data_IF_895117623393
#
_entry.id   IF_895117623393
#
_cell.length_a   1.000
_cell.length_b   1.000
_cell.length_c   1.000
_cell.angle_alpha   90.00
_cell.angle_beta   90.00
_cell.angle_gamma   90.00
#
_symmetry.space_group_name_H-M   'P 1'
#
loop_
_entity.id
_entity.type
_entity.pdbx_description
1 polymer ?
#
# COMPACT_ATOMS: atom_id res chain seq x y z
N UNK A 1 11.76 -0.10 4.13
CA UNK A 1 11.76 -1.12 5.21
C UNK A 1 12.31 -0.41 6.27
N UNK A 2 13.28 0.25 6.66
CA UNK A 2 13.97 0.21 7.70
C UNK A 2 13.15 0.53 9.41
N UNK A 3 11.77 0.61 8.88
CA UNK A 3 11.03 0.49 10.51
C UNK A 3 10.83 -0.51 10.35
N UNK A 4 10.50 -1.40 9.53
CA UNK A 4 10.26 -2.75 9.80
C UNK A 4 11.57 -3.41 10.32
N UNK A 5 12.83 -3.53 9.77
CA UNK A 5 13.76 -3.82 10.73
C UNK A 5 14.53 -2.93 11.90
N UNK A 6 14.07 -2.03 12.20
CA UNK A 6 14.40 -1.74 13.31
C UNK A 6 13.10 -2.45 14.54
N UNK A 7 11.80 -2.67 14.03
CA UNK A 7 11.26 -3.67 14.87
C UNK A 7 11.48 -4.65 15.21
N UNK A 8 12.28 -5.66 13.85
CA UNK A 8 12.95 -7.03 13.91
C UNK A 8 14.35 -7.01 14.88
N UNK A 9 14.65 -5.74 14.91
CA UNK A 9 15.96 -5.83 15.59
C UNK A 9 15.87 -4.89 17.35
N UNK A 10 14.81 -4.69 17.94
CA UNK A 10 14.04 -4.44 19.17
C UNK A 10 14.76 -2.82 19.32
N UNK A 11 14.61 -2.11 18.50
CA UNK A 11 14.83 -0.70 18.52
C UNK A 11 13.75 0.21 18.57
N UNK A 12 12.41 -0.61 18.43
CA UNK A 12 11.34 -0.18 18.33
C UNK A 12 9.84 -1.00 18.59
N UNK A 13 9.20 -0.60 18.92
CA UNK A 13 8.11 -1.86 19.20
C UNK A 13 7.25 -1.82 18.27
N UNK A 14 6.72 -0.79 17.57
CA UNK A 14 5.78 -0.31 16.43
C UNK A 14 6.76 0.43 15.22
N UNK A 15 5.68 0.11 14.03
CA UNK A 15 6.37 0.41 13.26
C UNK A 15 5.12 1.03 11.73
N UNK A 16 4.68 2.34 11.74
CA UNK A 16 3.80 2.60 10.76
C UNK A 16 4.35 2.46 9.05
N UNK A 17 3.44 1.41 8.54
CA UNK A 17 4.26 1.13 7.11
C UNK A 17 2.83 0.54 6.52
N UNK A 18 3.05 0.15 4.56
CA UNK A 18 2.39 0.05 4.04
C UNK A 18 2.76 -1.66 4.05
N UNK A 19 1.02 -2.55 4.13
CA UNK A 19 0.78 -3.72 4.06
C UNK A 19 1.75 -4.29 3.03
N UNK A 20 2.21 -4.17 2.10
CA UNK A 20 2.50 -5.00 0.71
C UNK A 20 3.85 -4.72 1.19
N UNK A 21 4.71 -4.42 1.80
CA UNK A 21 6.05 -4.38 2.26
C UNK A 21 6.09 -5.18 3.19
N UNK A 22 5.34 -6.13 3.53
CA UNK A 22 5.41 -7.00 4.74
C UNK A 22 5.51 -8.48 3.87
N UNK A 23 4.53 -8.62 3.04
CA UNK A 23 4.55 -9.73 1.75
C UNK A 23 5.48 -9.08 0.65
N UNK A 24 6.04 -7.88 0.30
CA UNK A 24 7.65 -8.07 -0.15
C UNK A 24 8.60 -8.71 0.79
N UNK A 25 8.60 -8.71 1.75
CA UNK A 25 9.59 -9.02 2.79
C UNK A 25 9.49 -10.23 3.37
N UNK A 26 8.11 -11.11 3.23
CA UNK A 26 8.14 -12.40 3.40
C UNK A 26 8.60 -13.33 2.29
N UNK A 27 8.85 -12.92 1.06
CA UNK A 27 8.80 -13.49 -0.36
C UNK A 27 9.78 -12.88 -0.69
N UNK A 28 10.95 -12.24 0.19
CA UNK A 28 12.09 -11.45 -0.73
C UNK A 28 13.20 -13.13 -0.72
N UNK A 29 13.94 -12.61 -2.09
CA UNK A 29 15.25 -13.24 -2.30
C UNK A 29 16.20 -12.95 -1.02
N UNK A 30 16.47 -12.40 -0.06
CA UNK A 30 17.22 -12.18 0.14
C UNK A 30 16.57 -12.81 2.59
N UNK A 31 17.45 -14.18 2.29
CA UNK A 31 17.16 -14.45 3.20
C UNK A 31 16.95 -13.32 5.02
N UNK A 32 17.55 -12.49 5.12
CA UNK A 32 17.44 -11.28 6.24
C UNK A 32 16.37 -10.79 5.98
N UNK A 33 15.91 -10.67 4.87
CA UNK A 33 14.45 -9.71 4.51
C UNK A 33 13.25 -10.84 5.12
N UNK A 34 13.32 -11.74 4.68
CA UNK A 34 12.39 -12.24 4.60
C UNK A 34 12.71 -12.83 6.96
N UNK A 35 13.72 -12.83 7.18
CA UNK A 35 13.48 -13.58 8.64
C UNK A 35 12.73 -12.08 9.45
N UNK A 36 13.23 -10.60 8.96
CA UNK A 36 12.27 -9.44 9.38
C UNK A 36 10.95 -9.64 9.16
N UNK A 37 10.10 -10.11 7.72
CA UNK A 37 9.02 -9.91 7.17
C UNK A 37 8.25 -11.04 8.07
N UNK A 38 9.00 -12.18 8.61
CA UNK A 38 8.27 -13.32 9.24
C UNK A 38 7.73 -13.13 11.03
N UNK A 39 8.70 -11.77 11.25
CA UNK A 39 8.77 -11.16 12.70
C UNK A 39 7.46 -10.35 12.47
N UNK A 40 6.61 -9.82 11.57
CA UNK A 40 5.94 -8.68 11.82
C UNK A 40 4.20 -9.82 12.23
N UNK A 41 3.50 -8.89 13.23
CA UNK A 41 2.64 -8.57 12.93
C UNK A 41 1.74 -7.56 12.52
N UNK A 42 0.44 -7.30 12.27
CA UNK A 42 -0.31 -6.41 11.75
C UNK A 42 -0.97 -6.06 12.41
N UNK A 43 -0.94 -4.73 12.95
CA UNK A 43 -2.17 -3.99 13.78
C UNK A 43 -2.98 -3.11 12.37
N UNK A 44 -4.59 -4.00 11.83
CA UNK A 44 -4.96 -3.15 11.36
C UNK A 44 -5.88 -1.72 12.37
N UNK A 45 -5.51 -0.71 12.03
CA UNK A 45 -5.89 0.61 12.92
C UNK A 45 -7.27 0.33 12.89
N UNK A 46 -8.39 1.81 14.21
CA UNK A 46 -9.40 1.77 13.89
C UNK A 46 -10.69 1.16 14.04
N UNK A 47 -10.83 -0.27 13.82
CA UNK A 47 -11.69 -1.10 13.74
C UNK A 47 -13.06 -1.31 14.57
N UNK A 48 -12.58 -0.43 16.19
CA UNK A 48 -14.01 -0.34 16.36
C UNK A 48 -14.73 1.08 16.01
N UNK A 49 -13.96 1.65 14.93
CA UNK A 49 -14.59 2.74 14.57
C UNK A 49 -14.55 2.89 12.86
N UNK A 50 -13.87 4.35 12.67
CA UNK A 50 -14.07 4.21 10.90
C UNK A 50 -12.92 3.44 9.92
N UNK A 51 -12.61 2.38 10.90
CA UNK A 51 -11.79 1.81 9.97
C UNK A 51 -10.53 2.25 9.53
N UNK A 52 -9.30 1.33 8.90
CA UNK A 52 -7.56 1.25 8.80
C UNK A 52 -8.14 2.14 7.45
N UNK A 53 -6.57 3.40 7.33
CA UNK A 53 -6.59 4.01 6.62
C UNK A 53 -5.91 3.39 4.99
N UNK A 54 -6.78 3.83 4.24
CA UNK A 54 -6.66 3.19 2.44
C UNK A 54 -5.86 4.67 1.94
N UNK A 55 -4.90 4.00 0.76
CA UNK A 55 -4.36 4.68 -0.31
C UNK A 55 -4.49 3.79 -1.36
N UNK A 56 -3.68 4.56 -2.68
CA UNK A 56 -3.80 3.92 -3.88
C UNK A 56 -2.91 4.46 -4.32
N UNK A 57 -1.65 3.33 -5.71
CA UNK A 57 -0.82 3.80 -6.64
C UNK A 57 -2.26 4.30 -7.36
N UNK A 58 -2.40 5.18 -7.94
CA UNK A 58 -2.50 5.99 -9.23
C UNK A 58 -1.95 5.99 -10.65
N UNK A 59 -2.82 6.34 -11.85
CA UNK A 59 -2.30 6.84 -12.87
C UNK A 59 -2.88 7.36 -13.52
N UNK A 60 -1.99 8.75 -14.12
CA UNK A 60 -2.74 9.51 -14.55
C UNK A 60 -2.09 9.66 -16.44
N UNK A 61 -2.71 10.40 -17.39
CA UNK A 61 -2.60 10.83 -18.42
C UNK A 61 -1.68 11.95 -18.56
N UNK A 62 -0.55 12.59 -18.79
CA UNK A 62 -0.20 13.63 -18.79
C UNK A 62 -1.14 14.82 -19.68
N UNK A 63 -1.41 16.17 -19.27
CA UNK A 63 -1.90 17.05 -20.44
C UNK A 63 -0.99 17.22 -21.23
N UNK A 64 0.52 16.70 -21.40
CA UNK A 64 1.80 17.08 -22.44
C UNK A 64 1.59 15.89 -23.50
N UNK A 65 0.57 15.13 -23.40
CA UNK A 65 0.69 13.36 -23.80
C UNK A 65 0.73 13.27 -25.79
N UNK A 66 1.85 13.32 -26.04
CA UNK A 66 1.89 13.22 -27.71
C UNK A 66 1.42 11.74 -28.38
N UNK A 67 1.00 11.01 -27.36
CA UNK A 67 0.79 9.75 -27.73
C UNK A 67 -0.62 9.06 -26.84
N UNK A 68 -1.87 9.78 -26.94
CA UNK A 68 -2.72 9.52 -26.43
C UNK A 68 -3.36 8.37 -25.98
N UNK A 69 -3.79 7.84 -27.75
CA UNK A 69 -4.00 6.37 -27.91
C UNK A 69 -3.25 5.29 -26.74
N UNK A 70 -1.84 5.66 -27.12
CA UNK A 70 -0.75 4.85 -26.83
C UNK A 70 -1.57 4.73 -24.66
N UNK A 71 -1.26 5.95 -24.10
CA UNK A 71 -1.66 5.86 -22.76
C UNK A 71 -2.79 5.85 -22.87
N UNK A 72 -4.06 5.76 -23.07
CA UNK A 72 -5.05 5.24 -22.63
C UNK A 72 -5.24 3.81 -23.01
N UNK A 73 -4.43 3.31 -23.58
CA UNK A 73 -4.46 1.58 -23.48
C UNK A 73 -3.84 1.32 -22.58
N UNK A 74 -2.33 1.93 -21.55
CA UNK A 74 -1.96 1.72 -21.34
C UNK A 74 -2.24 1.57 -19.44
N UNK A 75 -2.95 2.47 -19.82
CA UNK A 75 -4.30 2.89 -18.17
C UNK A 75 -5.05 1.40 -18.36
N UNK A 76 -5.76 1.28 -19.39
CA UNK A 76 -6.78 0.62 -19.69
C UNK A 76 -6.28 -1.53 -19.08
N UNK A 77 -4.66 -1.58 -19.09
CA UNK A 77 -3.32 -2.77 -19.34
C UNK A 77 -3.44 -2.65 -18.17
N UNK A 78 -3.52 -1.83 -17.67
CA UNK A 78 -3.17 -1.72 -15.92
C UNK A 78 -4.43 -2.22 -15.27
N UNK A 79 -5.54 -1.89 -15.51
CA UNK A 79 -6.39 -2.80 -15.07
C UNK A 79 -7.15 -4.02 -15.60
N UNK A 80 -6.33 -4.98 -16.45
CA UNK A 80 -6.77 -5.69 -17.10
C UNK A 80 -6.52 -7.02 -15.64
N UNK A 81 -7.84 -8.16 -16.15
CA UNK A 81 -7.43 -8.91 -14.74
C UNK A 81 -5.65 -9.72 -14.92
N UNK A 82 -4.92 -9.67 -15.51
CA UNK A 82 -3.63 -10.62 -15.38
C UNK A 82 -2.90 -9.86 -15.16
N UNK A 83 -2.67 -8.15 -15.70
CA UNK A 83 -2.30 -6.95 -14.41
C UNK A 83 -2.12 -7.30 -12.95
N UNK A 84 -4.23 -6.93 -12.74
CA UNK A 84 -4.17 -6.62 -11.78
C UNK A 84 -3.84 -7.72 -10.70
N UNK A 85 -3.57 -9.14 -11.33
CA UNK A 85 -3.14 -10.60 -10.47
C UNK A 85 -1.68 -10.48 -9.98
N UNK A 86 -1.11 -9.76 -11.25
CA UNK A 86 0.50 -9.79 -10.82
C UNK A 86 0.64 -8.95 -9.48
N UNK A 87 0.10 -7.83 -9.83
CA UNK A 87 0.24 -6.83 -8.79
C UNK A 87 -0.12 -7.26 -7.29
N UNK A 88 -1.34 -7.87 -7.22
CA UNK A 88 -1.35 -8.88 -5.65
C UNK A 88 -0.33 -9.92 -5.68
N UNK A 89 0.31 -10.85 -6.67
CA UNK A 89 0.83 -11.64 -6.25
C UNK A 89 2.39 -11.98 -6.27
N UNK A 90 2.91 -10.73 -7.14
CA UNK A 90 4.94 -10.24 -6.88
C UNK A 90 4.85 -8.62 -6.08
N UNK A 91 3.76 -7.94 -6.23
CA UNK A 91 3.96 -6.68 -5.33
C UNK A 91 2.96 -6.67 -4.01
N UNK A 92 2.32 -7.66 -3.56
CA UNK A 92 1.41 -8.20 -2.35
C UNK A 92 0.68 -6.50 -2.00
N UNK A 93 0.13 -6.24 -3.29
CA UNK A 93 -1.63 -5.16 -3.35
C UNK A 93 -2.62 -5.43 -3.29
N UNK A 94 -3.38 -4.74 -2.65
CA UNK A 94 -4.80 -5.38 -3.33
C UNK A 94 -5.26 -4.96 -4.37
N UNK A 95 -5.55 -5.27 -5.10
CA UNK A 95 -6.69 -4.99 -6.94
C UNK A 95 -7.56 -3.93 -6.64
N UNK A 96 -7.63 -3.78 -7.50
CA UNK A 96 -8.73 -2.26 -7.65
C UNK A 96 -10.28 -3.50 -8.36
N UNK A 97 -10.00 -4.59 -9.23
CA UNK A 97 -11.11 -5.36 -9.50
C UNK A 97 -11.19 -6.61 -8.42
N UNK A 98 -12.40 -6.28 -8.21
CA UNK A 98 -13.45 -7.20 -7.72
C UNK A 98 -13.54 -8.82 -7.89
N UNK A 99 -13.05 -9.11 -9.17
CA UNK A 99 -13.40 -10.09 -9.74
C UNK A 99 -11.56 -11.19 -9.61
N UNK A 100 -10.88 -10.16 -9.27
CA UNK A 100 -9.48 -10.71 -8.85
C UNK A 100 -8.78 -11.40 -7.55
N UNK A 101 -8.62 -11.99 -7.48
CA UNK A 101 -8.40 -12.97 -6.04
C UNK A 101 -6.92 -12.53 -5.68
N UNK A 102 -6.94 -12.80 -4.34
CA UNK A 102 -6.32 -12.01 -3.86
C UNK A 102 -4.68 -13.01 -3.69
N UNK A 103 -3.35 -12.74 -3.94
CA UNK A 103 -2.27 -13.70 -3.34
C UNK A 103 -2.59 -14.25 -2.03
N UNK A 104 -2.11 -15.82 -1.56
CA UNK A 104 -2.15 -15.89 -0.28
C UNK A 104 -1.46 -15.34 0.34
N UNK A 105 -0.09 -14.29 0.44
CA UNK A 105 0.35 -13.66 1.46
C UNK A 105 -0.64 -12.60 2.01
N UNK A 106 -1.12 -12.33 0.55
CA UNK A 106 -2.11 -10.67 1.02
C UNK A 106 -3.17 -11.35 2.01
N UNK A 107 -4.01 -12.72 1.84
CA UNK A 107 -5.01 -13.27 2.85
C UNK A 107 -4.74 -13.58 4.09
N UNK A 108 -3.02 -13.90 4.32
CA UNK A 108 -2.76 -13.87 5.45
C UNK A 108 -2.48 -12.88 6.19
N UNK A 109 -2.87 -11.65 5.61
CA UNK A 109 -2.78 -10.12 6.84
C UNK A 109 -4.10 -10.54 7.13
N UNK A 110 -5.47 -11.35 6.60
CA UNK A 110 -6.72 -11.41 7.48
C UNK A 110 -7.56 -10.06 6.76
N UNK A 111 -8.75 -10.44 7.21
CA UNK A 111 -9.46 -9.20 6.96
C UNK A 111 -9.73 -8.32 7.92
N UNK A 112 -10.33 -7.03 7.37
CA UNK A 112 -10.37 -5.53 7.86
C UNK A 112 -11.29 -4.89 7.69
N UNK A 113 -11.71 -3.74 8.32
CA UNK A 113 -12.75 -2.72 8.57
C UNK A 113 -11.80 -1.49 7.19
N UNK A 114 -12.18 -0.91 6.55
CA UNK A 114 -11.55 0.02 5.52
C UNK A 114 -12.32 1.43 5.67
N UNK A 115 -11.55 2.10 5.83
CA UNK A 115 -11.64 3.69 6.21
C UNK A 115 -12.74 4.17 4.88
N UNK A 116 -14.26 4.32 5.07
CA UNK A 116 -14.73 4.83 3.83
C UNK A 116 -14.79 6.07 3.13
N UNK A 117 -13.87 6.93 3.86
CA UNK A 117 -13.87 8.66 3.38
C UNK A 117 -13.37 8.44 1.84
N UNK A 118 -13.75 9.36 1.30
CA UNK A 118 -13.19 9.32 -0.60
C UNK A 118 -11.96 9.87 -0.20
N UNK A 119 -10.68 8.82 -0.87
CA UNK A 119 -9.18 9.39 -1.11
C UNK A 119 -9.30 10.70 -1.78
N UNK A 120 -9.98 11.43 -2.66
CA UNK A 120 -9.88 12.72 -3.07
C UNK A 120 -10.19 13.64 -2.04
N UNK A 121 -11.03 13.37 -1.17
CA UNK A 121 -11.53 14.15 0.04
C UNK A 121 -10.09 13.84 0.89
N UNK A 122 -9.25 13.32 0.97
CA UNK A 122 -8.16 12.43 2.07
C UNK A 122 -7.23 14.24 1.05
N UNK A 123 -7.14 13.98 0.00
CA UNK A 123 -6.17 14.64 -0.71
C UNK A 123 -6.28 16.47 -0.96
N UNK A 124 -7.76 16.35 -0.10
CA UNK A 124 -8.09 17.96 -0.39
C UNK A 124 -7.29 18.83 1.21
N UNK A 125 -7.32 18.19 2.08
CA UNK A 125 -6.26 18.69 3.11
C UNK A 125 -4.86 18.35 3.35
N UNK A 126 -3.77 17.91 2.03
CA UNK A 126 -2.21 17.65 1.77
C UNK A 126 -1.71 18.74 2.22
N UNK A 127 -2.71 20.14 1.99
CA UNK A 127 -1.59 21.41 2.12
C UNK A 127 -1.51 21.70 3.68
N UNK A 128 -2.66 21.28 4.29
CA UNK A 128 -3.01 21.45 5.60
C UNK A 128 -1.52 20.14 6.40
N UNK A 129 -1.61 19.15 5.83
CA UNK A 129 -1.20 18.00 6.67
C UNK A 129 0.40 18.92 6.77
N UNK A 130 0.92 18.88 5.50
CA UNK A 130 2.17 19.23 5.28
C UNK A 130 2.61 20.63 5.87
N UNK A 131 1.75 21.62 5.99
CA UNK A 131 2.18 22.87 7.05
C UNK A 131 2.14 22.51 8.65
N UNK A 132 1.18 21.36 9.01
CA UNK A 132 1.43 20.51 10.19
C UNK A 132 2.97 19.86 10.49
N UNK A 133 2.71 18.93 9.63
CA UNK A 133 4.41 18.05 10.07
C UNK A 133 5.19 19.51 9.94
N UNK A 134 5.64 20.62 9.19
CA UNK A 134 6.56 21.67 9.26
C UNK A 134 6.18 22.19 10.45
N UNK A 135 5.36 22.71 11.12
CA UNK A 135 4.88 23.43 12.50
C UNK A 135 5.36 22.56 13.81
N UNK A 136 5.27 21.08 13.57
CA UNK A 136 5.57 20.12 14.76
C UNK A 136 7.00 19.70 14.06
N UNK A 137 7.81 20.19 13.74
CA UNK A 137 9.60 19.46 13.33
C UNK A 137 9.64 18.84 12.19
N UNK A 138 8.88 18.14 11.77
CA UNK A 138 8.96 16.96 10.92
C UNK A 138 9.22 17.71 9.25
N UNK A 139 9.90 17.17 8.38
CA UNK A 139 9.92 17.70 6.54
C UNK A 139 9.71 16.50 6.28
#
# INVERSE_FOLDING_TARGET
RDQARQVFAGKAKFAVMNTYYIGLLKNSKNPKDVEVGNSLGIIFPNQDNRGTHINISGIAMTKSSKNQDAAKKFMEFMLSPEIQKILTDSNYEFPIRNDVELSQTVKDFGTFKEDQIPVSKIAENIKEAVKIYDEVGFR
#
